data_IF_487245007082
#
_entry.id   IF_487245007082
#
_cell.length_a   1.000
_cell.length_b   1.000
_cell.length_c   1.000
_cell.angle_alpha   90.00
_cell.angle_beta   90.00
_cell.angle_gamma   90.00
#
_symmetry.space_group_name_H-M   'P 1'
#
loop_
_entity.id
_entity.type
_entity.pdbx_description
1 polymer ?
#
# COMPACT_ATOMS: atom_id res chain seq x y z
N UNK A 1 56.42 -0.33 21.03
CA UNK A 1 55.95 -0.88 20.31
C UNK A 1 54.16 -0.99 20.42
N UNK A 2 53.69 -0.37 21.71
CA UNK A 2 52.34 -0.11 22.14
C UNK A 2 51.34 0.63 21.05
N UNK A 3 51.96 1.72 20.08
CA UNK A 3 51.64 2.39 19.03
C UNK A 3 50.85 1.59 17.96
N UNK A 4 51.69 0.69 17.35
CA UNK A 4 51.16 -0.66 16.70
C UNK A 4 49.75 -1.70 17.05
N UNK A 5 49.56 -1.66 18.36
CA UNK A 5 48.68 -2.57 18.83
C UNK A 5 47.02 -1.72 19.37
N UNK A 6 47.12 -0.43 19.42
CA UNK A 6 46.51 0.75 19.30
C UNK A 6 45.75 0.97 17.98
N UNK A 7 46.84 1.05 16.81
CA UNK A 7 46.45 1.09 15.82
C UNK A 7 45.57 -0.18 15.10
N UNK A 8 46.07 -0.87 15.71
CA UNK A 8 45.70 -2.38 14.99
C UNK A 8 44.07 -2.68 15.76
N UNK A 9 44.07 -1.98 17.25
CA UNK A 9 42.06 -2.19 17.63
C UNK A 9 41.83 -1.30 17.16
N UNK A 10 41.99 0.01 16.59
CA UNK A 10 41.17 1.19 15.88
C UNK A 10 41.12 0.56 15.00
N UNK A 11 41.51 0.33 13.76
CA UNK A 11 41.21 -0.77 12.36
C UNK A 11 39.91 -1.73 12.62
N UNK A 12 40.32 -2.83 13.33
CA UNK A 12 39.50 -3.53 13.98
C UNK A 12 38.40 -3.04 14.31
N UNK A 13 38.12 -2.40 14.99
CA UNK A 13 36.47 -1.38 15.41
C UNK A 13 36.17 -1.20 14.68
N UNK A 14 37.05 -0.24 13.62
CA UNK A 14 36.29 0.38 12.61
C UNK A 14 35.54 -0.82 11.86
N UNK A 15 36.36 -1.20 11.27
CA UNK A 15 35.66 -3.08 10.37
C UNK A 15 34.42 -3.27 11.46
N UNK A 16 34.10 -3.75 12.81
CA UNK A 16 33.20 -4.11 13.23
C UNK A 16 32.13 -2.99 13.04
N UNK A 17 32.25 -2.01 12.84
CA UNK A 17 30.98 -0.73 13.28
C UNK A 17 30.92 -0.58 11.66
N UNK A 18 31.90 -0.73 10.45
CA UNK A 18 30.87 -0.87 9.48
C UNK A 18 30.23 -1.93 8.75
N UNK A 19 30.67 -3.00 9.32
CA UNK A 19 30.14 -4.55 9.60
C UNK A 19 28.60 -4.60 10.25
N UNK A 20 28.09 -3.84 11.40
CA UNK A 20 27.19 -3.52 11.74
C UNK A 20 25.63 -2.72 10.97
N UNK A 21 26.33 -1.63 10.00
CA UNK A 21 26.04 -0.99 9.09
C UNK A 21 25.27 -1.90 8.55
N UNK A 22 26.06 -2.78 7.52
CA UNK A 22 25.44 -3.48 6.52
C UNK A 22 24.22 -4.81 6.71
N UNK A 23 24.59 -4.91 7.91
CA UNK A 23 23.73 -6.14 8.53
C UNK A 23 22.00 -5.39 8.90
N UNK A 24 22.07 -4.21 9.37
CA UNK A 24 21.20 -3.68 9.82
C UNK A 24 20.24 -2.83 8.19
N UNK A 25 21.05 -2.90 7.15
CA UNK A 25 20.68 -2.02 6.13
C UNK A 25 20.08 -3.33 5.35
N UNK A 26 20.26 -4.24 5.62
CA UNK A 26 19.31 -5.38 5.02
C UNK A 26 17.82 -5.28 5.12
N UNK A 27 17.07 -4.48 3.84
CA UNK A 27 16.02 -4.64 4.25
C UNK A 27 15.65 -5.62 3.84
N UNK A 28 14.74 -6.24 5.57
CA UNK A 28 13.90 -7.05 5.71
C UNK A 28 12.46 -6.84 4.59
N UNK A 29 12.48 -7.75 3.71
CA UNK A 29 11.02 -7.22 2.83
C UNK A 29 9.71 -7.10 3.47
N UNK A 30 9.30 -6.20 3.34
CA UNK A 30 8.53 -5.50 4.48
C UNK A 30 7.04 -6.02 5.23
N UNK A 31 7.73 -6.67 6.18
CA UNK A 31 6.59 -6.70 7.11
C UNK A 31 5.64 -5.68 7.73
N UNK A 32 4.40 -5.24 6.65
CA UNK A 32 3.88 -4.18 7.20
C UNK A 32 2.97 -4.92 8.15
N UNK A 33 3.16 -4.49 9.31
CA UNK A 33 2.60 -5.19 10.74
C UNK A 33 1.71 -4.26 11.19
N UNK A 34 0.84 -3.84 10.33
CA UNK A 34 -0.30 -2.97 11.05
C UNK A 34 -1.72 -3.87 10.66
N UNK A 35 -2.73 -3.47 11.49
CA UNK A 35 -3.98 -3.96 11.80
C UNK A 35 -4.57 -4.45 10.69
N UNK A 36 -4.75 -5.52 10.00
CA UNK A 36 -5.10 -5.51 8.48
C UNK A 36 -6.63 -4.91 8.25
N UNK A 37 -6.64 -3.87 7.64
CA UNK A 37 -8.05 -3.33 7.55
C UNK A 37 -9.08 -3.97 7.02
N UNK A 38 -10.02 -3.83 7.58
CA UNK A 38 -11.27 -4.56 7.03
C UNK A 38 -11.71 -4.62 6.06
N UNK A 39 -11.24 -5.88 5.16
CA UNK A 39 -11.83 -5.90 3.46
C UNK A 39 -13.46 -5.62 3.16
N UNK A 40 -14.16 -4.46 2.49
CA UNK A 40 -14.75 -3.80 2.29
C UNK A 40 -15.16 -4.83 1.02
N UNK A 41 -16.01 -5.48 0.38
CA UNK A 41 -16.15 -6.03 -0.54
C UNK A 41 -17.26 -5.16 -1.31
N UNK A 42 -17.45 -5.25 -2.31
CA UNK A 42 -18.72 -4.52 -3.21
C UNK A 42 -19.69 -5.36 -2.85
N UNK A 43 -20.96 -5.25 -2.70
CA UNK A 43 -22.19 -6.27 -2.70
C UNK A 43 -23.58 -4.20 -3.06
N UNK A 44 -24.49 -5.15 -3.12
CA UNK A 44 -25.09 -4.66 -3.81
C UNK A 44 -25.85 -3.42 -2.50
N UNK A 45 -25.69 -3.60 -1.10
CA UNK A 45 -25.75 -2.94 -0.02
C UNK A 45 -24.80 -1.94 0.06
N UNK A 46 -23.57 -2.57 0.01
CA UNK A 46 -22.26 -0.91 -0.02
C UNK A 46 -22.35 -0.22 -1.00
N UNK A 47 -22.73 -0.30 -2.17
CA UNK A 47 -22.78 0.39 -3.25
C UNK A 47 -24.19 1.38 -3.75
N UNK A 48 -25.03 0.96 -2.37
CA UNK A 48 -26.23 1.86 -3.03
C UNK A 48 -26.04 3.26 -2.70
N UNK A 49 -25.05 4.19 -2.57
CA UNK A 49 -25.01 5.53 -1.83
C UNK A 49 -25.17 6.29 -3.21
N UNK A 50 -25.43 6.30 -4.04
CA UNK A 50 -26.13 7.25 -5.13
C UNK A 50 -24.80 8.63 -5.60
N UNK A 51 -23.54 8.18 -5.13
CA UNK A 51 -22.44 9.14 -4.51
C UNK A 51 -21.16 8.79 -5.10
N UNK A 52 -19.82 9.36 -5.46
CA UNK A 52 -18.45 8.71 -5.43
C UNK A 52 -18.16 7.95 -4.73
N UNK A 53 -17.87 6.66 -4.73
CA UNK A 53 -17.06 5.85 -4.28
C UNK A 53 -16.13 4.96 -4.46
N UNK A 54 -14.89 4.90 -4.50
CA UNK A 54 -13.46 4.76 -4.80
C UNK A 54 -13.78 2.80 -5.43
N UNK A 55 -13.82 2.31 -6.32
CA UNK A 55 -13.99 0.88 -6.64
C UNK A 55 -12.13 -0.01 -6.57
N UNK A 56 -11.47 -0.71 -5.94
CA UNK A 56 -10.29 -0.93 -6.32
C UNK A 56 -10.37 -2.58 -6.90
N UNK A 57 -10.33 -2.87 -8.10
CA UNK A 57 -10.07 -4.08 -8.78
C UNK A 57 -8.67 -5.21 -8.12
N UNK A 58 -9.55 -5.90 -7.50
CA UNK A 58 -8.48 -6.83 -7.15
C UNK A 58 -8.53 -7.87 -8.27
N UNK A 59 -7.31 -8.37 -8.24
CA UNK A 59 -6.81 -8.97 -9.20
C UNK A 59 -5.68 -10.54 -8.68
N UNK A 60 -5.75 -11.66 -9.04
CA UNK A 60 -4.69 -12.88 -9.23
C UNK A 60 -2.95 -11.93 -9.49
N UNK A 61 -2.06 -12.09 -8.14
CA UNK A 61 -1.10 -11.34 -8.70
C UNK A 61 -0.41 -12.59 -9.53
N UNK A 62 0.54 -12.30 -10.67
CA UNK A 62 1.54 -12.79 -11.42
C UNK A 62 2.30 -13.48 -10.30
N UNK A 63 2.78 -14.76 -10.43
CA UNK A 63 3.73 -15.65 -9.52
C UNK A 63 5.57 -15.12 -9.80
N UNK A 64 5.61 -14.36 -10.96
CA UNK A 64 6.66 -13.64 -11.12
C UNK A 64 6.61 -12.21 -10.74
N UNK A 65 5.16 -11.69 -10.40
CA UNK A 65 5.36 -10.09 -10.20
C UNK A 65 6.37 -9.87 -8.78
N UNK A 66 7.08 -8.48 -8.89
CA UNK A 66 7.79 -7.97 -8.11
C UNK A 66 7.29 -6.32 -7.40
N UNK A 67 5.94 -6.25 -7.62
CA UNK A 67 4.93 -5.55 -7.13
C UNK A 67 4.16 -6.10 -5.76
N UNK A 68 3.78 -5.34 -5.05
CA UNK A 68 2.82 -5.74 -3.76
C UNK A 68 1.13 -5.76 -4.02
N UNK A 69 1.12 -5.72 -5.78
CA UNK A 69 0.16 -6.34 -6.20
C UNK A 69 -1.23 -5.18 -5.84
N UNK A 70 -1.96 -5.62 -6.11
CA UNK A 70 -3.68 -5.06 -5.85
C UNK A 70 -3.67 -4.34 -4.44
N UNK A 71 -2.58 -4.58 -3.65
CA UNK A 71 -2.64 -4.02 -2.43
C UNK A 71 -1.77 -2.73 -1.92
N UNK A 72 -0.87 -2.57 -3.30
CA UNK A 72 -0.14 -1.23 -3.50
C UNK A 72 -0.98 -0.10 -2.90
N UNK A 73 -0.81 -0.13 -1.82
CA UNK A 73 -1.38 1.78 -1.15
C UNK A 73 -2.58 1.88 -0.85
N UNK A 74 -2.91 0.25 -0.70
CA UNK A 74 -4.36 0.15 0.16
C UNK A 74 -4.53 0.32 1.80
N UNK A 75 -5.17 1.19 2.65
CA UNK A 75 -6.12 1.86 1.84
C UNK A 75 -6.03 2.90 1.58
N UNK A 76 -5.02 3.36 1.80
CA UNK A 76 -4.48 5.23 2.08
C UNK A 76 -4.49 6.08 0.69
N UNK A 77 -4.23 5.00 -0.43
CA UNK A 77 -4.50 5.71 -1.78
C UNK A 77 -6.19 5.79 -2.27
N UNK A 78 -7.41 4.92 -1.98
CA UNK A 78 -8.62 4.94 -2.01
C UNK A 78 -9.42 5.64 -1.34
N UNK A 79 -8.88 5.85 -0.01
CA UNK A 79 -9.28 7.28 1.03
C UNK A 79 -8.95 8.36 0.75
N UNK A 80 -7.33 8.61 0.37
CA UNK A 80 -6.65 9.91 -0.05
C UNK A 80 -7.26 10.73 -1.29
N UNK A 81 -7.77 10.10 -2.54
CA UNK A 81 -8.23 10.62 -3.74
C UNK A 81 -9.30 10.62 -3.33
N UNK A 82 -10.15 10.23 -2.70
CA UNK A 82 -11.61 10.71 -2.69
C UNK A 82 -11.90 11.89 -1.91
N UNK A 83 -10.92 11.66 -0.66
CA UNK A 83 -10.63 12.98 -0.17
C UNK A 83 -10.34 14.26 -0.64
N UNK A 84 -9.40 13.81 -1.45
CA UNK A 84 -8.69 14.89 -2.44
C UNK A 84 -9.85 15.23 -3.26
N UNK A 85 -10.88 14.76 -4.28
CA UNK A 85 -11.54 14.65 -4.87
C UNK A 85 -12.94 15.55 -4.24
N UNK A 86 -12.96 15.46 -2.58
CA UNK A 86 -13.95 16.13 -1.78
C UNK A 86 -13.66 17.92 -1.61
N UNK A 87 -12.25 17.72 -1.73
CA UNK A 87 -11.86 19.33 -1.71
C UNK A 87 -11.40 19.92 -2.37
N UNK A 88 -11.40 19.26 -3.53
CA UNK A 88 -10.76 19.94 -4.95
C UNK A 88 -11.86 20.36 -6.25
N UNK A 89 -13.21 19.42 -5.56
CA UNK A 89 -14.58 19.82 -6.26
C UNK A 89 -15.84 19.47 -5.77
N UNK A 90 -17.06 19.74 -6.57
CA UNK A 90 -17.89 19.61 -5.96
C UNK A 90 -18.74 18.41 -5.72
N UNK A 91 -17.71 17.27 -6.10
CA UNK A 91 -18.28 15.80 -6.34
C UNK A 91 -18.40 15.19 -5.07
N UNK A 92 -19.61 15.09 -4.25
CA UNK A 92 -20.38 14.22 -3.34
C UNK A 92 -19.34 12.71 -3.10
N UNK A 93 -19.19 12.67 -2.05
CA UNK A 93 -18.19 11.13 -1.63
C UNK A 93 -18.94 10.37 -0.67
N UNK A 94 -19.18 9.30 -0.93
CA UNK A 94 -19.43 8.53 0.19
C UNK A 94 -18.04 8.11 1.54
N UNK A 95 -19.08 8.20 3.00
CA UNK A 95 -18.29 8.48 4.44
C UNK A 95 -18.74 7.31 4.92
N UNK A 96 -18.40 6.64 5.85
CA UNK A 96 -18.80 6.29 7.00
C UNK A 96 -18.91 6.50 7.96
N UNK A 97 -19.11 5.75 9.17
CA UNK A 97 -19.55 6.70 10.49
C UNK A 97 -18.43 7.11 11.42
N UNK A 98 -17.19 6.75 10.58
CA UNK A 98 -15.88 7.58 11.31
C UNK A 98 -15.61 8.77 10.66
N UNK A 99 -16.08 8.86 9.50
CA UNK A 99 -16.01 9.97 8.74
C UNK A 99 -14.75 10.22 7.62
N UNK A 100 -14.55 8.76 7.50
CA UNK A 100 -13.88 8.28 6.37
C UNK A 100 -14.17 8.07 5.33
N UNK A 101 -13.29 8.05 4.01
CA UNK A 101 -14.29 7.91 2.46
C UNK A 101 -14.40 6.34 2.29
N UNK A 102 -15.99 6.02 2.25
CA UNK A 102 -16.03 4.35 1.69
C UNK A 102 -15.29 4.11 0.65
N UNK A 103 -14.47 2.78 0.41
CA UNK A 103 -14.19 2.77 -0.74
C UNK A 103 -14.05 0.51 -0.67
N UNK A 104 -14.35 -0.01 -2.04
CA UNK A 104 -14.63 -1.10 -1.72
C UNK A 104 -13.89 -1.81 -3.01
N UNK A 105 -13.86 -3.24 -2.64
CA UNK A 105 -13.28 -4.50 -3.39
C UNK A 105 -13.79 -5.03 -4.08
N UNK A 106 -13.47 -4.91 -5.58
CA UNK A 106 -14.26 -5.63 -6.28
C UNK A 106 -13.71 -6.28 -7.72
N UNK A 107 -14.01 -7.29 -7.99
CA UNK A 107 -13.69 -8.48 -8.92
C UNK A 107 -14.01 -8.25 -10.34
N UNK A 108 -13.26 -8.67 -11.39
CA UNK A 108 -13.38 -8.10 -12.81
C UNK A 108 -14.99 -9.16 -13.33
N UNK A 109 -15.50 -10.12 -12.41
CA UNK A 109 -15.82 -11.33 -12.71
C UNK A 109 -17.47 -10.78 -12.12
N UNK A 110 -17.48 -9.97 -11.04
CA UNK A 110 -18.58 -9.64 -10.23
C UNK A 110 -19.68 -8.30 -10.74
N UNK A 111 -21.20 -8.88 -10.87
CA UNK A 111 -21.99 -8.20 -11.67
C UNK A 111 -21.95 -6.26 -11.02
N UNK A 112 -21.47 -6.14 -9.88
CA UNK A 112 -21.14 -5.38 -9.31
C UNK A 112 -20.92 -4.00 -9.29
N UNK A 113 -19.28 -4.29 -10.75
CA UNK A 113 -18.38 -3.91 -11.42
C UNK A 113 -18.76 -2.58 -12.02
N UNK A 114 -20.42 -2.79 -12.91
CA UNK A 114 -21.41 -1.79 -13.71
C UNK A 114 -21.73 -0.59 -12.31
N UNK A 115 -22.29 -0.83 -11.05
CA UNK A 115 -22.30 -0.10 -10.26
C UNK A 115 -21.23 0.95 -9.98
N UNK A 116 -19.95 0.79 -10.41
CA UNK A 116 -18.84 1.28 -9.66
C UNK A 116 -18.97 2.84 -10.79
N UNK A 117 -19.00 3.87 -10.43
CA UNK A 117 -18.36 5.04 -10.81
C UNK A 117 -17.29 5.61 -11.59
N UNK A 118 -16.18 5.06 -10.59
CA UNK A 118 -15.10 5.24 -11.14
C UNK A 118 -14.27 2.97 -10.66
N UNK A 119 -13.39 2.99 -11.23
CA UNK A 119 -12.75 1.28 -10.94
C UNK A 119 -10.54 1.71 -11.27
N UNK A 120 -10.34 1.29 -10.12
CA UNK A 120 -8.91 2.11 -10.48
C UNK A 120 -8.27 0.28 -9.97
N UNK A 121 -7.24 0.29 -11.25
CA UNK A 121 -6.54 -0.76 -10.82
C UNK A 121 -5.26 -0.41 -10.32
N UNK A 122 -4.14 -0.78 -9.42
CA UNK A 122 -2.75 -1.13 -8.81
C UNK A 122 -1.58 -1.06 -10.01
N UNK A 123 -0.77 -1.26 -10.51
CA UNK A 123 0.42 -1.67 -11.24
C UNK A 123 0.29 -3.02 -11.07
N UNK A 124 0.24 -3.83 -12.71
CA UNK A 124 0.20 -5.77 -11.84
C UNK A 124 1.12 -5.92 -11.93
N UNK A 125 2.28 -4.96 -12.33
CA UNK A 125 3.63 -5.07 -12.28
C UNK A 125 4.58 -4.07 -11.63
N UNK A 126 5.44 -4.85 -11.25
CA UNK A 126 7.21 -3.45 -11.40
C UNK A 126 7.86 -3.78 -12.13
N UNK A 127 8.21 -2.84 -12.90
CA UNK A 127 9.35 -2.99 -13.63
C UNK A 127 10.32 -2.08 -13.10
N UNK A 128 11.41 -2.60 -12.24
CA UNK A 128 12.32 -2.13 -11.61
C UNK A 128 13.22 -1.03 -12.73
N UNK A 129 13.03 0.00 -12.76
CA UNK A 129 13.54 1.06 -13.39
C UNK A 129 15.10 0.92 -13.15
#
# INVERSE_FOLDING_TARGET
RVGRHWRIVAVAAAFVIAASTTAAQQRRPGRIGGPRPVLAWASPESMDTGVFQFCRLVFRQAANGDGYGWSVDYPSADENLSTRLSELTRAPISIDESGRPNHVLIRLTQPELFRCPFVMMTPPFATTC
#
